data_IF_910552752860
#
_entry.id   IF_910552752860
#
_cell.length_a   1.000
_cell.length_b   1.000
_cell.length_c   1.000
_cell.angle_alpha   90.00
_cell.angle_beta   90.00
_cell.angle_gamma   90.00
#
_symmetry.space_group_name_H-M   'P 1'
#
loop_
_entity.id
_entity.type
_entity.pdbx_description
1 polymer ?
#
# COMPACT_ATOMS: atom_id res chain seq x y z
N UNK A 1 6.09 13.84 6.48
CA UNK A 1 6.21 12.85 7.66
C UNK A 1 6.29 11.67 6.97
N UNK A 2 5.32 11.44 6.32
CA UNK A 2 5.01 10.12 5.67
C UNK A 2 6.01 9.19 5.19
N UNK A 3 7.21 9.56 4.31
CA UNK A 3 8.06 9.27 3.75
C UNK A 3 9.06 8.76 4.50
N UNK A 4 9.66 9.50 5.78
CA UNK A 4 10.50 9.14 6.63
C UNK A 4 9.81 8.00 7.72
N UNK A 5 8.85 7.45 8.02
CA UNK A 5 8.09 6.85 8.37
C UNK A 5 8.23 5.26 7.72
N UNK A 6 8.33 5.57 6.35
CA UNK A 6 8.04 3.99 5.03
C UNK A 6 9.40 3.91 6.02
N UNK A 7 10.82 5.32 5.55
CA UNK A 7 11.86 4.35 4.98
C UNK A 7 12.57 3.83 6.52
N UNK A 8 12.25 4.65 7.93
CA UNK A 8 12.67 3.72 8.99
C UNK A 8 12.35 2.21 9.20
N UNK A 9 10.93 2.15 8.36
CA UNK A 9 10.22 1.07 8.71
C UNK A 9 10.81 0.08 8.04
N UNK A 10 11.00 0.25 6.73
CA UNK A 10 11.99 -0.56 5.81
C UNK A 10 12.73 -0.96 6.27
N UNK A 11 14.32 0.24 6.88
CA UNK A 11 15.16 0.01 7.31
C UNK A 11 14.93 -1.23 8.65
N UNK A 12 13.99 -1.36 9.38
CA UNK A 12 14.22 -2.44 10.77
C UNK A 12 13.54 -3.59 9.92
N UNK A 13 12.69 -3.89 8.84
CA UNK A 13 12.04 -4.74 8.29
C UNK A 13 12.57 -5.11 7.14
N UNK A 14 13.36 -4.40 6.03
CA UNK A 14 13.87 -5.03 4.78
C UNK A 14 12.91 -5.45 3.60
N UNK A 15 11.54 -6.11 4.38
CA UNK A 15 10.05 -5.66 3.30
C UNK A 15 8.84 -4.99 4.24
N UNK A 16 7.99 -4.51 3.44
CA UNK A 16 6.46 -3.92 3.73
C UNK A 16 5.60 -4.23 3.24
N UNK A 17 4.43 -4.46 3.79
CA UNK A 17 3.13 -5.14 3.04
C UNK A 17 1.97 -3.79 3.76
N UNK A 18 1.40 -3.31 2.53
CA UNK A 18 0.65 -2.38 3.09
C UNK A 18 -0.60 -2.76 2.05
N UNK A 19 -2.47 -2.36 2.05
CA UNK A 19 -3.44 -2.35 1.74
C UNK A 19 -3.91 -0.99 1.59
N UNK A 20 -4.29 -0.19 0.41
CA UNK A 20 -4.65 0.88 0.05
C UNK A 20 -6.29 0.27 -1.03
N UNK A 21 -6.99 1.39 -0.60
CA UNK A 21 -8.48 1.30 -0.90
C UNK A 21 -8.26 2.42 -2.64
N UNK A 22 -8.94 1.49 -3.61
CA UNK A 22 -8.19 1.93 -4.99
C UNK A 22 -8.95 2.90 -5.57
N UNK A 23 -9.80 3.56 -4.14
CA UNK A 23 -10.61 4.96 -4.71
C UNK A 23 -9.72 5.91 -3.96
N UNK A 24 -8.72 5.64 -3.02
CA UNK A 24 -7.92 6.71 -2.65
C UNK A 24 -6.52 6.59 -3.81
N UNK A 25 -6.66 7.04 -5.01
CA UNK A 25 -5.84 7.41 -5.67
C UNK A 25 -4.60 8.05 -5.42
N UNK A 26 -4.73 9.31 -4.18
CA UNK A 26 -3.62 9.86 -3.58
C UNK A 26 -2.86 8.89 -2.81
N UNK A 27 -3.14 8.55 -2.18
CA UNK A 27 -2.40 7.44 -1.41
C UNK A 27 -1.77 5.93 -2.05
N UNK A 28 -2.18 5.69 -2.97
CA UNK A 28 -2.03 4.20 -4.35
C UNK A 28 -0.62 5.49 -4.86
N UNK A 29 -0.60 6.45 -5.51
CA UNK A 29 0.45 7.18 -6.33
C UNK A 29 1.60 7.86 -5.21
N UNK A 30 1.54 7.83 -4.04
CA UNK A 30 2.20 8.36 -3.15
C UNK A 30 3.15 7.13 -2.83
N UNK A 31 2.32 6.19 -2.27
CA UNK A 31 3.38 4.48 -1.88
C UNK A 31 4.10 4.26 -3.32
N UNK A 32 3.23 4.39 -4.68
CA UNK A 32 4.24 3.57 -5.94
C UNK A 32 5.51 5.06 -6.36
N UNK A 33 5.24 6.05 -5.72
CA UNK A 33 6.33 7.09 -5.39
C UNK A 33 7.44 6.49 -4.64
N UNK A 34 6.99 5.82 -3.51
CA UNK A 34 7.94 5.36 -2.42
C UNK A 34 8.79 4.17 -2.80
N UNK A 35 8.09 3.37 -4.37
CA UNK A 35 9.03 1.90 -4.71
C UNK A 35 8.05 1.22 -4.32
N UNK A 36 6.88 1.02 -4.09
CA UNK A 36 5.73 -0.40 -3.84
C UNK A 36 4.84 -0.24 -5.02
N UNK A 37 4.96 -1.72 -5.05
CA UNK A 37 4.66 -2.12 -6.13
C UNK A 37 3.00 -2.61 -5.53
N UNK A 38 2.08 -3.03 -7.19
CA UNK A 38 1.03 -3.35 -6.51
C UNK A 38 0.96 -5.05 -6.99
N UNK A 39 0.59 -5.96 -5.55
CA UNK A 39 0.81 -7.41 -5.67
C UNK A 39 -0.29 -7.80 -5.47
N UNK A 40 -1.39 -7.57 -5.50
CA UNK A 40 -2.47 -7.97 -5.81
C UNK A 40 -3.92 -6.82 -5.17
N UNK A 41 -4.96 -7.18 -5.91
CA UNK A 41 -5.75 -6.00 -6.40
C UNK A 41 -7.46 -7.45 -6.11
N UNK A 42 -8.41 -6.58 -5.25
CA UNK A 42 -9.50 -6.89 -4.47
C UNK A 42 -10.84 -6.37 -4.85
N UNK A 43 -11.73 -6.56 -5.72
CA UNK A 43 -12.89 -5.98 -5.30
C UNK A 43 -13.73 -5.77 -4.14
N UNK A 44 -13.52 -6.22 -3.60
CA UNK A 44 -14.32 -6.55 -2.02
C UNK A 44 -13.28 -6.58 -0.89
N UNK A 45 -13.63 -5.57 0.25
CA UNK A 45 -12.87 -5.61 1.52
C UNK A 45 -12.99 -7.23 2.44
N UNK A 46 -12.43 -7.17 3.24
CA UNK A 46 -12.87 -8.13 4.47
C UNK A 46 -14.01 -8.14 5.22
N UNK A 47 -14.68 -7.74 4.84
CA UNK A 47 -16.14 -7.40 5.39
C UNK A 47 -16.80 -7.28 3.99
N UNK A 48 -16.29 -7.89 2.95
CA UNK A 48 -17.49 -8.28 1.99
C UNK A 48 -18.27 -7.53 1.41
N UNK A 49 -17.82 -5.73 1.84
CA UNK A 49 -18.16 -4.82 1.13
C UNK A 49 -17.53 -4.34 -0.42
N UNK A 50 -18.09 -3.38 -0.80
CA UNK A 50 -17.40 -2.90 -2.62
C UNK A 50 -16.15 -2.05 -2.63
N UNK A 51 -15.77 -2.38 -2.15
CA UNK A 51 -14.29 -1.26 -1.48
C UNK A 51 -13.18 -1.96 -2.35
N UNK A 52 -12.93 -1.79 -3.19
CA UNK A 52 -11.77 -2.45 -3.81
C UNK A 52 -10.30 -1.87 -3.17
N UNK A 53 -9.45 -2.92 -2.77
CA UNK A 53 -8.48 -2.79 -2.03
C UNK A 53 -7.06 -3.46 -3.07
N UNK A 54 -6.00 -2.44 -3.04
CA UNK A 54 -4.81 -2.62 -3.84
C UNK A 54 -3.85 -3.39 -2.72
N UNK A 55 -3.52 -4.32 -2.53
CA UNK A 55 -2.26 -4.57 -1.99
C UNK A 55 -1.25 -4.32 -2.78
N UNK A 56 -0.19 -3.46 -1.55
CA UNK A 56 1.36 -3.21 -2.28
C UNK A 56 2.45 -3.19 -1.14
N UNK A 57 3.81 -3.69 -1.63
CA UNK A 57 4.78 -4.56 -1.34
C UNK A 57 5.91 -3.31 -1.68
N UNK A 58 7.11 -3.18 -0.99
CA UNK A 58 8.12 -2.71 -0.84
C UNK A 58 9.34 -3.69 -0.57
N UNK A 59 10.20 -4.09 -1.24
CA UNK A 59 11.19 -5.05 -0.89
C UNK A 59 12.52 -4.74 -1.38
#
# INVERSE_FOLDING_TARGET
MGRKLVEHAFKLRGELDLEVFAENQSAYRFYQKLGFVEISRRAEDDSGLPFENIRMRLA
#
